data_IF_936941738123
#
_entry.id   IF_936941738123
#
_cell.length_a   1.000
_cell.length_b   1.000
_cell.length_c   1.000
_cell.angle_alpha   90.00
_cell.angle_beta   90.00
_cell.angle_gamma   90.00
#
_symmetry.space_group_name_H-M   'P 1'
#
loop_
_entity.id
_entity.type
_entity.pdbx_description
1 polymer ?
#
# COMPACT_ATOMS: atom_id res chain seq x y z
N UNK A 1 11.50 -16.03 4.21
CA UNK A 1 12.41 -15.84 2.31
C UNK A 1 11.85 -14.07 1.92
N UNK A 2 13.10 -13.43 2.09
CA UNK A 2 13.03 -12.21 2.21
C UNK A 2 12.52 -11.81 0.61
N UNK A 3 12.31 -10.54 0.89
CA UNK A 3 11.70 -9.82 -0.48
C UNK A 3 12.46 -9.48 -1.29
N UNK A 4 13.86 -9.52 -0.86
CA UNK A 4 15.27 -8.95 -1.20
C UNK A 4 15.52 -9.95 -2.72
N UNK A 5 14.56 -10.97 -2.87
CA UNK A 5 15.89 -11.75 -4.64
C UNK A 5 14.89 -11.30 -5.35
N UNK A 6 14.21 -10.08 -5.99
CA UNK A 6 13.62 -9.47 -7.22
C UNK A 6 14.75 -8.76 -7.96
N UNK A 7 15.49 -8.86 -8.34
CA UNK A 7 16.83 -8.29 -9.23
C UNK A 7 16.20 -8.01 -10.68
N UNK A 8 15.46 -6.72 -10.85
CA UNK A 8 14.91 -6.24 -11.88
C UNK A 8 16.45 -5.30 -12.53
N UNK A 9 17.09 -6.29 -13.59
CA UNK A 9 18.30 -4.96 -14.15
C UNK A 9 17.81 -3.32 -14.47
N UNK A 10 18.36 -2.51 -13.83
CA UNK A 10 17.67 -0.81 -13.89
C UNK A 10 18.70 0.03 -13.87
N UNK A 11 19.15 1.04 -14.79
CA UNK A 11 19.98 2.06 -14.72
C UNK A 11 20.24 2.60 -13.02
N UNK A 12 21.04 2.00 -12.60
CA UNK A 12 21.75 2.60 -11.20
C UNK A 12 21.90 4.66 -11.22
N UNK A 13 21.67 4.81 -10.61
CA UNK A 13 22.14 6.59 -10.23
C UNK A 13 23.88 6.04 -10.43
N UNK A 14 24.25 7.04 -11.46
CA UNK A 14 25.78 6.83 -11.76
C UNK A 14 26.58 7.81 -10.81
N UNK A 15 26.33 8.13 -9.57
CA UNK A 15 27.12 8.26 -8.82
C UNK A 15 26.24 8.21 -7.41
N UNK A 16 27.69 7.71 -6.80
CA UNK A 16 27.19 7.82 -5.10
C UNK A 16 26.02 9.16 -4.43
N UNK A 17 26.83 10.41 -5.01
CA UNK A 17 25.92 11.56 -4.69
C UNK A 17 24.64 11.42 -5.25
N UNK A 18 24.89 11.33 -6.42
CA UNK A 18 23.35 11.44 -6.85
C UNK A 18 21.97 10.56 -5.66
N UNK A 19 22.38 9.14 -5.27
CA UNK A 19 21.81 8.55 -4.21
C UNK A 19 21.64 9.20 -2.99
N UNK A 20 22.24 9.66 -2.55
CA UNK A 20 22.32 10.82 -1.34
C UNK A 20 21.23 11.66 -1.71
N UNK A 21 21.10 12.13 -2.70
CA UNK A 21 20.44 13.34 -2.92
C UNK A 21 19.04 12.50 -3.19
N UNK A 22 18.90 11.91 -4.07
CA UNK A 22 17.46 11.05 -4.08
C UNK A 22 17.00 11.01 -2.86
N UNK A 23 17.65 10.05 -1.79
CA UNK A 23 16.93 9.24 -0.46
C UNK A 23 16.71 10.54 -0.04
N UNK A 24 16.98 11.88 0.17
CA UNK A 24 17.10 13.11 0.48
C UNK A 24 15.64 13.36 -0.11
N UNK A 25 15.62 13.71 -0.95
CA UNK A 25 14.23 13.72 -1.82
C UNK A 25 13.04 13.22 -1.59
N UNK A 26 13.09 11.67 -1.54
CA UNK A 26 12.34 10.66 -1.28
C UNK A 26 12.08 11.11 0.66
N UNK A 27 12.62 11.56 1.95
CA UNK A 27 12.59 11.78 2.74
C UNK A 27 11.60 12.93 2.87
N UNK A 28 11.71 14.09 2.05
CA UNK A 28 11.04 15.49 1.89
C UNK A 28 9.65 15.18 1.18
N UNK A 29 9.35 14.19 0.12
CA UNK A 29 8.45 13.47 -0.10
C UNK A 29 7.82 12.89 1.17
N UNK A 30 8.24 12.18 1.42
CA UNK A 30 7.65 11.60 2.69
C UNK A 30 7.08 12.85 4.11
N UNK A 31 7.63 13.48 4.50
CA UNK A 31 7.38 14.19 4.96
C UNK A 31 6.05 15.28 4.89
N UNK A 32 6.41 15.83 3.75
CA UNK A 32 4.86 16.34 3.08
C UNK A 32 3.71 15.66 2.59
N UNK A 33 4.30 14.13 2.30
CA UNK A 33 2.50 13.18 2.69
C UNK A 33 2.13 13.18 3.85
N UNK A 34 3.10 13.15 5.31
CA UNK A 34 2.71 12.94 6.08
C UNK A 34 2.44 14.36 6.91
N UNK A 35 2.70 15.00 6.43
CA UNK A 35 1.83 16.59 6.62
C UNK A 35 0.32 16.79 5.82
N UNK A 36 0.44 16.34 4.84
CA UNK A 36 -1.44 15.94 3.79
C UNK A 36 -2.13 14.74 4.94
N UNK A 37 -1.71 13.95 5.65
CA UNK A 37 -2.53 12.80 5.81
C UNK A 37 -3.80 13.39 6.72
N UNK A 38 -3.75 14.10 7.63
CA UNK A 38 -3.96 14.41 8.89
C UNK A 38 -5.58 15.37 8.26
N UNK A 39 -5.72 15.79 6.85
CA UNK A 39 -6.66 16.97 6.02
C UNK A 39 -7.08 16.19 4.75
N UNK A 40 -6.02 15.92 4.36
CA UNK A 40 -6.26 15.51 2.88
C UNK A 40 -7.40 14.52 2.15
N UNK A 41 -6.83 13.30 3.31
CA UNK A 41 -7.40 11.96 2.98
C UNK A 41 -7.33 11.13 4.48
N UNK A 42 -8.44 11.78 4.74
CA UNK A 42 -9.69 11.13 6.44
C UNK A 42 -10.38 9.83 5.43
N UNK A 43 -10.96 9.65 6.75
CA UNK A 43 -11.96 8.22 6.45
C UNK A 43 -11.41 6.74 6.04
N UNK A 44 -12.37 5.68 5.35
CA UNK A 44 -11.60 4.41 5.08
C UNK A 44 -11.30 4.62 3.94
N UNK A 45 -11.77 5.60 2.79
CA UNK A 45 -10.89 5.65 1.70
C UNK A 45 -9.74 6.59 1.55
N UNK A 46 -9.15 6.87 2.61
CA UNK A 46 -8.01 8.09 2.80
C UNK A 46 -7.15 6.89 3.36
N UNK A 47 -7.42 5.89 4.47
CA UNK A 47 -6.57 5.13 4.71
C UNK A 47 -6.14 4.35 3.18
N UNK A 48 -6.60 4.11 2.65
CA UNK A 48 -6.35 3.13 1.42
C UNK A 48 -5.82 4.41 0.06
N UNK A 49 -5.39 5.20 0.43
CA UNK A 49 -4.74 6.53 -0.58
C UNK A 49 -3.35 6.47 0.36
N UNK A 50 -3.34 6.55 1.63
CA UNK A 50 -2.12 6.61 2.52
C UNK A 50 -1.58 5.38 1.98
N UNK A 51 -2.20 4.00 2.43
CA UNK A 51 -1.32 2.88 2.42
C UNK A 51 -0.78 2.82 0.34
N UNK A 52 -1.40 3.33 -0.57
CA UNK A 52 -0.35 3.42 -1.46
C UNK A 52 0.41 4.33 -1.86
N UNK A 53 0.51 5.42 -0.93
CA UNK A 53 1.45 6.23 -0.98
C UNK A 53 2.49 5.90 -0.27
N UNK A 54 2.34 5.10 1.27
CA UNK A 54 3.53 3.94 1.71
C UNK A 54 3.70 3.48 0.24
N UNK A 55 3.34 2.12 -0.42
CA UNK A 55 3.89 1.99 -1.43
C UNK A 55 4.98 2.17 -2.38
N UNK A 56 4.16 3.60 -3.26
CA UNK A 56 4.84 4.32 -4.34
C UNK A 56 6.43 4.81 -3.62
N UNK A 57 5.91 5.25 -1.99
CA UNK A 57 7.35 5.38 -1.54
C UNK A 57 8.15 4.63 -1.52
N UNK A 58 8.11 3.35 -1.13
CA UNK A 58 8.80 1.91 -0.68
C UNK A 58 9.25 1.83 -2.15
N UNK A 59 8.54 1.72 -3.47
CA UNK A 59 8.89 1.71 -4.65
C UNK A 59 9.89 2.73 -4.66
N UNK A 60 10.12 3.61 -4.83
CA UNK A 60 11.17 4.84 -4.79
C UNK A 60 11.87 4.75 -4.33
N UNK A 61 12.37 4.23 -3.03
CA UNK A 61 13.08 3.88 -2.32
C UNK A 61 14.08 2.18 -2.26
N UNK A 62 12.95 1.48 -2.91
CA UNK A 62 13.90 0.04 -3.50
C UNK A 62 14.70 0.54 -4.85
N UNK A 63 13.94 1.50 -5.76
CA UNK A 63 14.53 2.07 -6.97
C UNK A 63 15.81 3.03 -6.42
N UNK A 64 16.03 3.55 -5.92
CA UNK A 64 16.94 4.97 -5.32
C UNK A 64 16.43 5.86 -6.24
N UNK A 65 15.05 5.83 -6.25
CA UNK A 65 14.84 7.23 -7.65
C UNK A 65 13.48 7.45 -7.20
N UNK A 66 13.15 9.04 -7.64
CA UNK A 66 12.06 9.75 -7.68
C UNK A 66 10.75 9.20 -8.90
N UNK A 67 11.37 8.63 -9.73
CA UNK A 67 10.94 8.01 -11.23
C UNK A 67 10.81 6.57 -10.63
N UNK A 68 9.66 6.24 -10.54
CA UNK A 68 9.14 4.80 -10.62
C UNK A 68 8.31 3.87 -11.79
N UNK A 69 8.94 2.96 -12.52
CA UNK A 69 8.17 2.23 -13.08
C UNK A 69 7.56 0.84 -12.39
N UNK A 70 6.88 0.72 -11.33
CA UNK A 70 6.61 -0.29 -10.49
C UNK A 70 5.16 -0.76 -11.24
N UNK A 71 5.02 -1.88 -11.65
CA UNK A 71 3.22 -2.23 -12.21
C UNK A 71 2.49 -2.68 -10.66
N UNK A 72 1.57 -2.15 -11.19
CA UNK A 72 0.03 -2.53 -10.21
C UNK A 72 0.09 -3.34 -9.26
N UNK A 73 0.48 -4.33 -9.89
CA UNK A 73 0.59 -5.54 -8.90
C UNK A 73 1.81 -5.88 -7.74
N UNK A 74 2.90 -5.28 -8.38
CA UNK A 74 3.98 -5.10 -7.24
C UNK A 74 3.68 -3.99 -6.35
N UNK A 75 3.01 -2.94 -6.37
CA UNK A 75 2.32 -1.64 -6.03
C UNK A 75 1.07 -2.68 -4.79
N UNK A 76 0.31 -3.05 -5.29
CA UNK A 76 -0.33 -4.21 -4.47
C UNK A 76 0.07 -5.16 -3.26
N UNK A 77 0.92 -5.64 -3.87
CA UNK A 77 2.25 -6.52 -2.95
C UNK A 77 2.21 -5.42 -1.96
N UNK A 78 3.15 -4.37 -2.16
CA UNK A 78 3.64 -3.44 -1.00
C UNK A 78 2.71 -2.97 -0.42
N UNK A 79 1.32 -2.55 -0.88
CA UNK A 79 0.43 -2.09 -0.18
C UNK A 79 -0.76 -2.87 0.89
N UNK A 80 -0.34 -3.68 0.23
CA UNK A 80 -1.05 -4.99 0.83
C UNK A 80 -2.46 -4.94 0.77
N UNK A 81 -2.84 -4.48 -0.85
CA UNK A 81 -4.29 -4.47 -1.30
C UNK A 81 -4.35 -4.93 -2.93
N UNK A 82 -5.55 -5.50 -2.86
CA UNK A 82 -5.83 -5.84 -4.43
C UNK A 82 -5.41 -5.08 -5.77
N UNK A 83 -4.80 -5.51 -6.82
CA UNK A 83 -4.38 -4.81 -8.07
C UNK A 83 -5.10 -3.77 -8.25
N UNK A 84 -6.85 -4.00 -8.43
CA UNK A 84 -7.94 -3.07 -8.75
C UNK A 84 -7.58 -1.81 -8.19
N UNK A 85 -8.20 -1.96 -6.59
CA UNK A 85 -7.85 -0.63 -5.95
C UNK A 85 -7.08 -0.07 -5.98
N UNK A 86 -5.38 -0.66 -5.87
CA UNK A 86 -4.26 -0.08 -6.04
C UNK A 86 -4.36 1.13 -7.67
N UNK A 87 -4.45 0.27 -9.03
CA UNK A 87 -5.00 0.83 -9.92
C UNK A 87 -5.86 2.32 -9.80
N UNK A 88 -7.23 2.20 -9.52
CA UNK A 88 -7.92 3.22 -8.97
C UNK A 88 -7.47 4.30 -8.14
N UNK A 89 -6.99 3.57 -6.89
CA UNK A 89 -5.86 4.88 -6.43
C UNK A 89 -5.35 5.57 -6.93
N UNK A 90 -4.27 5.35 -7.62
CA UNK A 90 -3.34 5.75 -8.37
C UNK A 90 -3.87 6.97 -9.46
N UNK A 91 -4.56 6.48 -10.27
CA UNK A 91 -5.91 7.40 -10.87
C UNK A 91 -6.70 8.51 -10.39
N UNK A 92 -6.91 8.24 -8.95
CA UNK A 92 -7.33 9.58 -8.36
C UNK A 92 -6.22 10.53 -7.98
N UNK A 93 -5.18 9.80 -7.50
CA UNK A 93 -3.87 10.20 -6.61
C UNK A 93 -3.16 11.73 -8.14
N UNK A 94 -3.14 11.07 -9.20
CA UNK A 94 -2.24 11.68 -10.47
C UNK A 94 -3.32 12.91 -10.97
N UNK A 95 -4.92 12.79 -10.95
CA UNK A 95 -5.84 13.59 -11.28
C UNK A 95 -6.33 14.72 -10.65
N UNK A 96 -5.39 14.71 -8.94
CA UNK A 96 -5.44 15.87 -8.01
C UNK A 96 -5.07 16.74 -8.53
N UNK A 97 -5.71 17.82 -8.51
CA UNK A 97 -5.28 19.60 -8.79
C UNK A 97 -3.59 19.73 -8.18
N UNK A 98 -3.09 19.20 -6.95
CA UNK A 98 -1.88 19.52 -6.44
C UNK A 98 -1.05 18.08 -6.17
N UNK A 99 -1.24 17.47 -6.97
CA UNK A 99 -0.49 16.09 -6.62
C UNK A 99 0.60 15.68 -6.64
N UNK A 100 0.93 14.24 -5.63
CA UNK A 100 1.90 13.53 -4.74
C UNK A 100 2.64 13.05 -5.75
N UNK A 101 1.77 12.36 -7.24
CA UNK A 101 2.50 11.56 -8.09
C UNK A 101 2.12 12.32 -9.35
N UNK A 102 2.98 12.02 -10.38
CA UNK A 102 2.52 12.83 -12.07
C UNK A 102 2.82 11.45 -12.80
N UNK A 103 1.73 11.06 -13.73
CA UNK A 103 1.94 10.27 -14.97
C UNK A 103 3.27 10.20 -15.94
N UNK A 104 4.29 10.12 -15.76
CA UNK A 104 5.32 10.52 -16.76
C UNK A 104 5.09 9.91 -18.32
N UNK A 105 4.44 8.65 -18.05
CA UNK A 105 4.25 7.32 -19.04
C UNK A 105 3.48 6.74 -18.89
N UNK A 106 2.76 6.42 -20.00
CA UNK A 106 1.60 5.03 -19.74
C UNK A 106 2.08 4.05 -19.97
N UNK A 107 1.15 2.65 -19.34
CA UNK A 107 1.86 1.36 -19.66
C UNK A 107 1.73 1.30 -20.76
N UNK A 108 2.60 0.45 -21.53
CA UNK A 108 3.28 -0.33 -23.47
C UNK A 108 3.28 -1.74 -23.13
N UNK A 109 2.74 -2.38 -23.70
CA UNK A 109 2.50 -3.88 -23.48
C UNK A 109 2.97 -4.51 -22.02
N UNK A 110 4.46 -5.20 -21.98
CA UNK A 110 4.73 -5.42 -20.44
C UNK A 110 5.32 -4.23 -20.03
N UNK A 111 5.45 -3.05 -20.19
CA UNK A 111 5.86 -1.78 -19.05
C UNK A 111 5.20 -1.44 -18.69
N UNK A 112 4.86 -1.30 -17.65
CA UNK A 112 4.26 -0.39 -16.19
C UNK A 112 4.12 0.88 -16.65
N UNK A 113 3.05 1.51 -16.47
CA UNK A 113 3.14 2.95 -16.07
C UNK A 113 4.62 3.25 -15.51
N UNK A 114 4.56 4.52 -15.53
CA UNK A 114 5.95 5.07 -15.26
C UNK A 114 5.31 6.57 -14.16
N UNK A 115 5.40 6.50 -13.12
CA UNK A 115 4.91 7.89 -12.01
C UNK A 115 6.56 8.31 -11.60
N UNK A 116 5.86 9.39 -11.72
CA UNK A 116 7.24 10.39 -10.90
C UNK A 116 6.57 10.84 -9.53
N UNK A 117 7.72 10.99 -8.38
CA UNK A 117 6.93 11.46 -7.12
C UNK A 117 7.12 13.14 -7.08
N UNK A 118 6.08 13.51 -6.47
CA UNK A 118 6.28 14.96 -6.80
C UNK A 118 5.80 15.34 -4.99
N UNK A 119 5.99 17.31 -4.28
CA UNK A 119 6.23 17.74 -3.47
C UNK A 119 4.99 18.88 -3.76
N UNK A 120 4.29 18.31 -3.27
CA UNK A 120 2.92 19.44 -4.26
C UNK A 120 3.21 20.72 -3.09
N UNK A 121 2.87 21.72 -3.93
CA UNK A 121 3.38 22.89 -3.78
C UNK A 121 2.82 23.92 -1.88
N UNK A 122 1.00 23.57 -1.59
CA UNK A 122 1.18 23.03 -0.59
C UNK A 122 1.60 22.41 0.71
N UNK A 123 2.38 21.50 0.66
CA UNK A 123 2.59 21.66 1.71
C UNK A 123 4.77 20.97 1.26
N UNK A 124 5.14 22.26 0.56
CA UNK A 124 6.54 22.55 0.27
C UNK A 124 7.75 22.92 1.68
N UNK A 125 6.57 23.75 2.60
CA UNK A 125 7.67 24.44 4.23
C UNK A 125 7.37 22.52 4.42
N UNK A 126 6.39 21.77 4.84
CA UNK A 126 6.53 20.87 5.62
C UNK A 126 7.26 19.78 5.46
N UNK A 127 8.03 19.71 3.98
CA UNK A 127 8.66 19.54 3.07
C UNK A 127 10.17 19.70 3.58
N UNK A 128 10.28 20.88 3.74
CA UNK A 128 11.45 21.83 4.08
C UNK A 128 12.20 21.64 5.52
N UNK A 129 11.02 21.80 6.38
CA UNK A 129 11.23 21.69 8.04
C UNK A 129 10.57 20.88 9.13
N UNK A 130 10.63 19.15 8.89
CA UNK A 130 10.34 18.50 9.51
C UNK A 130 11.50 17.74 10.01
N UNK A 131 11.95 17.99 11.56
CA UNK A 131 12.61 16.98 11.89
C UNK A 131 12.96 15.69 11.47
N UNK A 132 13.80 15.32 10.66
CA UNK A 132 14.20 13.53 10.60
C UNK A 132 13.89 12.78 11.96
N UNK A 133 12.53 12.25 11.36
CA UNK A 133 12.58 11.03 12.80
C UNK A 133 13.70 9.79 12.21
N UNK A 134 14.13 9.02 12.72
CA UNK A 134 15.22 7.96 13.05
C UNK A 134 14.15 6.47 12.80
N UNK A 135 13.82 5.95 11.81
CA UNK A 135 13.11 4.65 11.36
C UNK A 135 13.34 4.52 9.62
N UNK A 136 12.62 3.01 9.54
CA UNK A 136 12.02 2.52 8.59
C UNK A 136 11.34 3.62 7.66
N UNK A 137 11.92 4.27 6.93
CA UNK A 137 10.86 4.83 6.04
C UNK A 137 10.11 4.08 5.29
N UNK A 138 8.33 4.53 5.31
CA UNK A 138 7.71 3.52 4.32
C UNK A 138 7.52 2.26 4.58
N UNK A 139 6.39 1.94 3.38
CA UNK A 139 5.96 0.82 3.36
C UNK A 139 5.27 0.08 4.48
N UNK A 140 4.21 -0.95 3.78
CA UNK A 140 3.73 -1.47 5.30
C UNK A 140 3.61 -2.92 5.43
N UNK A 141 4.02 -3.76 6.64
CA UNK A 141 4.03 -4.67 7.21
C UNK A 141 3.30 -5.56 6.29
N UNK A 142 3.58 -6.56 5.61
CA UNK A 142 2.76 -7.82 5.23
C UNK A 142 1.78 -8.04 6.09
N UNK A 143 2.02 -8.57 7.58
CA UNK A 143 0.91 -8.68 8.46
C UNK A 143 -0.39 -7.97 8.32
N UNK A 144 -0.55 -6.49 7.92
CA UNK A 144 -1.70 -5.62 7.46
C UNK A 144 -2.27 -5.98 6.61
N UNK A 145 -2.04 -7.01 5.95
CA UNK A 145 -2.58 -7.36 5.12
C UNK A 145 -4.30 -8.33 5.72
N UNK A 146 -3.86 -8.59 6.51
CA UNK A 146 -4.35 -9.56 7.62
C UNK A 146 -5.13 -8.74 9.34
N UNK A 147 -4.22 -7.54 9.73
CA UNK A 147 -4.92 -7.25 10.63
C UNK A 147 -5.45 -5.43 10.62
N UNK A 148 -5.40 -5.22 9.15
CA UNK A 148 -6.37 -4.37 8.14
C UNK A 148 -5.65 -3.37 7.99
N UNK A 149 -6.19 -1.66 7.40
CA UNK A 149 -5.83 -0.30 7.80
C UNK A 149 -5.27 0.06 8.64
N UNK A 150 -6.56 0.50 9.90
CA UNK A 150 -6.77 0.73 11.02
C UNK A 150 -5.21 0.10 12.07
N UNK A 151 -4.91 -0.64 12.04
CA UNK A 151 -4.04 -1.32 12.92
C UNK A 151 -2.69 -1.08 12.56
N UNK A 152 -2.46 -1.53 10.58
CA UNK A 152 -1.00 -0.58 10.46
C UNK A 152 -0.68 0.85 10.56
N UNK A 153 -1.63 1.60 10.43
CA UNK A 153 -1.11 3.02 10.85
C UNK A 153 -1.03 3.11 12.67
N UNK A 154 -1.91 2.66 13.02
CA UNK A 154 -1.53 2.34 15.02
C UNK A 154 -0.34 2.23 15.00
N UNK A 155 0.05 1.03 14.47
CA UNK A 155 1.58 0.61 14.75
C UNK A 155 2.64 1.06 14.50
N UNK A 156 2.55 1.92 13.06
CA UNK A 156 3.60 2.90 12.96
C UNK A 156 3.67 3.95 13.65
N UNK A 157 2.36 4.88 14.66
CA UNK A 157 2.53 6.02 15.74
C UNK A 157 2.30 4.97 17.20
N UNK A 158 2.42 3.85 17.50
CA UNK A 158 2.53 3.83 18.61
C UNK A 158 4.34 3.69 18.82
N UNK A 159 4.53 4.39 20.03
CA UNK A 159 5.96 4.32 20.48
C UNK A 159 6.29 3.26 21.19
N UNK A 160 7.42 3.08 21.89
CA UNK A 160 8.24 1.46 22.21
C UNK A 160 8.09 2.11 23.69
N UNK A 161 8.49 3.21 24.38
CA UNK A 161 8.54 4.01 25.85
C UNK A 161 7.38 4.56 26.59
N UNK A 162 6.57 5.52 25.79
CA UNK A 162 6.14 6.45 26.01
C UNK A 162 4.51 6.59 25.73
N UNK A 163 4.14 6.53 27.11
CA UNK A 163 2.57 5.55 26.84
C UNK A 163 1.71 6.66 26.27
N UNK A 164 0.96 6.09 25.16
CA UNK A 164 -0.11 7.60 24.18
C UNK A 164 -1.64 7.25 24.17
N UNK A 165 -2.07 8.09 24.57
CA UNK A 165 -4.23 7.88 24.75
C UNK A 165 -4.48 7.51 23.37
N UNK A 166 -5.41 7.25 23.44
CA UNK A 166 -6.62 6.72 22.35
C UNK A 166 -6.89 8.44 21.67
N UNK A 167 -6.84 9.49 22.40
CA UNK A 167 -7.41 10.67 21.99
C UNK A 167 -5.96 11.14 20.98
N UNK A 168 -4.82 11.33 21.68
CA UNK A 168 -3.40 11.39 21.03
C UNK A 168 -3.25 10.79 19.92
N UNK A 169 -3.56 9.38 19.74
CA UNK A 169 -3.83 8.23 18.42
C UNK A 169 -4.62 8.85 17.59
N UNK A 170 -5.94 9.01 17.67
CA UNK A 170 -7.02 9.60 16.84
C UNK A 170 -6.64 10.76 16.04
N UNK A 171 -5.38 11.63 17.05
CA UNK A 171 -5.37 13.47 16.56
C UNK A 171 -4.20 13.02 15.46
N UNK A 172 -3.16 11.83 16.08
CA UNK A 172 -1.70 11.54 15.07
C UNK A 172 -2.53 10.59 13.96
N UNK A 173 -3.46 10.19 13.93
CA UNK A 173 -3.44 9.50 12.87
C UNK A 173 -4.68 9.29 11.93
N UNK A 174 -5.57 10.19 12.31
CA UNK A 174 -6.97 10.45 11.74
C UNK A 174 -7.76 9.68 11.85
N UNK A 175 -7.96 8.68 12.78
CA UNK A 175 -8.38 7.58 12.47
C UNK A 175 -10.14 8.37 13.70
N UNK A 176 -11.23 7.15 13.55
CA UNK A 176 -12.24 7.07 14.16
C UNK A 176 -12.29 6.72 14.95
N UNK A 177 -13.12 7.09 16.50
CA UNK A 177 -13.20 6.63 17.96
C UNK A 177 -13.05 5.17 17.60
N UNK A 178 -13.85 4.31 16.61
CA UNK A 178 -13.83 2.84 16.43
C UNK A 178 -12.81 2.44 16.04
N UNK A 179 -12.56 3.17 15.00
CA UNK A 179 -11.06 2.23 14.30
C UNK A 179 -9.80 2.27 14.89
N UNK A 180 -9.82 3.15 16.12
CA UNK A 180 -9.03 3.25 16.87
C UNK A 180 -9.17 1.99 18.19
N UNK A 181 -9.85 2.01 18.68
CA UNK A 181 -10.49 0.89 19.82
C UNK A 181 -10.34 -0.35 19.02
N UNK A 182 -10.73 -0.74 17.69
CA UNK A 182 -10.90 -2.28 17.04
C UNK A 182 -9.46 -2.05 16.81
N UNK A 183 -8.04 -1.08 16.17
CA UNK A 183 -7.53 -1.59 15.39
C UNK A 183 -6.27 -1.45 16.67
N UNK A 184 -6.66 -1.62 17.59
CA UNK A 184 -6.03 -1.36 19.07
C UNK A 184 -6.01 -2.48 19.64
N UNK A 185 -7.15 -3.17 19.34
CA UNK A 185 -7.85 -4.71 20.23
C UNK A 185 -6.99 -5.89 18.86
N UNK A 186 -7.08 -5.70 18.03
CA UNK A 186 -6.51 -6.95 17.11
C UNK A 186 -5.09 -6.45 16.89
N UNK A 187 -3.99 -5.01 17.03
CA UNK A 187 -2.54 -5.34 18.07
C UNK A 187 -2.60 -6.10 19.12
N UNK A 188 -3.64 -5.55 19.86
CA UNK A 188 -3.17 -6.31 21.52
C UNK A 188 -3.16 -8.04 21.26
N UNK A 189 -4.40 -7.78 20.67
CA UNK A 189 -4.38 -9.84 20.35
C UNK A 189 -3.61 -10.81 20.34
N UNK A 190 -2.84 -9.99 19.23
CA UNK A 190 -1.57 -10.60 18.88
C UNK A 190 -0.17 -10.21 19.05
N UNK A 191 0.20 -9.78 20.67
CA UNK A 191 0.71 -9.21 20.90
C UNK A 191 1.99 -8.12 20.43
N UNK A 192 1.39 -7.15 19.72
CA UNK A 192 1.98 -6.25 19.01
C UNK A 192 1.71 -4.32 19.49
N UNK A 193 0.67 -4.66 20.65
CA UNK A 193 0.11 -3.37 21.16
C UNK A 193 0.06 -4.04 22.52
N UNK A 194 0.43 -3.13 23.42
CA UNK A 194 0.15 -3.08 25.06
C UNK A 194 -0.79 -2.24 25.64
N UNK A 195 -1.69 -2.16 26.52
CA UNK A 195 -1.89 -1.18 27.57
C UNK A 195 -1.33 -1.33 28.69
N UNK A 196 -1.25 0.00 28.82
CA UNK A 196 -0.20 0.36 30.08
C UNK A 196 -0.87 1.44 31.04
N UNK A 197 -0.68 1.80 31.86
CA UNK A 197 -1.13 3.14 32.79
C UNK A 197 -0.46 4.32 31.75
N UNK A 198 -1.71 4.73 31.78
CA UNK A 198 -1.69 6.33 30.66
C UNK A 198 -1.68 6.06 28.80
N UNK A 199 -1.76 5.01 28.67
CA UNK A 199 -2.15 4.55 27.16
C UNK A 199 -1.88 3.20 26.85
N UNK A 200 -1.62 3.74 25.43
CA UNK A 200 -0.61 2.28 24.23
C UNK A 200 0.62 2.68 24.49
N UNK A 201 1.56 1.38 24.21
CA UNK A 201 2.32 1.24 23.35
C UNK A 201 2.85 -0.11 22.52
N UNK A 202 4.51 0.19 21.79
CA UNK A 202 4.04 -1.43 21.70
C UNK A 202 4.74 -2.35 22.09
N UNK A 203 3.59 -3.77 21.79
CA UNK A 203 4.01 -5.11 22.65
C UNK A 203 5.31 -5.59 21.81
N UNK A 204 5.82 -6.44 22.15
CA UNK A 204 6.95 -7.24 22.68
C UNK A 204 7.24 -7.78 21.26
N UNK A 205 5.98 -8.46 20.46
CA UNK A 205 5.67 -9.23 19.66
C UNK A 205 6.58 -8.71 18.02
N UNK A 206 7.26 -9.28 17.27
CA UNK A 206 8.00 -9.32 16.07
C UNK A 206 6.73 -9.22 15.16
N UNK A 207 6.42 -8.28 14.40
CA UNK A 207 5.37 -8.44 13.17
C UNK A 207 5.62 -9.53 12.12
N UNK A 208 6.78 -10.11 11.75
CA UNK A 208 7.45 -10.94 11.09
C UNK A 208 6.84 -12.22 11.56
N UNK A 209 7.28 -12.24 13.09
CA UNK A 209 6.62 -13.91 13.61
C UNK A 209 5.09 -13.96 13.72
N UNK A 210 4.33 -12.92 14.35
CA UNK A 210 2.87 -12.77 13.55
C UNK A 210 2.22 -13.01 12.34
N UNK A 211 3.25 -12.65 11.39
CA UNK A 211 3.05 -12.53 9.94
C UNK A 211 3.17 -13.81 9.63
N UNK A 212 4.03 -14.93 10.22
CA UNK A 212 4.88 -16.39 10.13
C UNK A 212 3.21 -17.16 10.55
N UNK A 213 2.68 -16.75 11.76
CA UNK A 213 1.37 -17.37 13.09
C UNK A 213 0.24 -17.05 12.23
N UNK A 214 -0.40 -15.86 11.23
CA UNK A 214 -1.56 -15.68 10.58
C UNK A 214 -1.25 -16.21 8.91
N UNK A 215 0.22 -16.63 8.93
CA UNK A 215 0.10 -17.34 7.30
C UNK A 215 0.17 -16.53 6.37
N UNK A 216 0.42 -15.14 6.95
CA UNK A 216 0.90 -14.04 5.54
C UNK A 216 2.00 -14.96 4.71
N UNK A 217 2.58 -15.48 5.06
CA UNK A 217 4.08 -15.87 3.71
C UNK A 217 3.42 -16.94 2.55
N UNK A 218 2.48 -17.85 3.63
CA UNK A 218 1.61 -18.24 2.31
C UNK A 218 0.90 -17.99 1.29
N UNK A 219 -0.12 -16.79 1.94
CA UNK A 219 -0.55 -15.80 1.00
C UNK A 219 -0.19 -15.31 -0.05
N UNK A 220 0.65 -14.47 0.54
CA UNK A 220 1.84 -13.34 -0.65
C UNK A 220 2.36 -14.54 -1.29
N UNK A 221 2.56 -16.05 -1.10
CA UNK A 221 3.30 -16.76 -2.01
C UNK A 221 2.12 -16.89 -3.03
N UNK A 222 0.84 -17.54 -2.62
CA UNK A 222 -0.49 -17.89 -3.78
C UNK A 222 -0.65 -16.59 -4.44
N UNK A 223 -0.46 -15.33 -3.92
CA UNK A 223 -0.78 -13.63 -4.95
C UNK A 223 0.24 -13.97 -5.68
N UNK A 224 1.39 -14.34 -5.39
CA UNK A 224 2.87 -13.93 -6.07
C UNK A 224 2.67 -15.01 -7.64
N UNK A 225 2.25 -16.21 -7.13
CA UNK A 225 1.94 -17.45 -8.03
C UNK A 225 1.00 -16.90 -9.15
N UNK A 226 -0.18 -16.35 -8.58
CA UNK A 226 -1.39 -15.60 -9.46
C UNK A 226 -0.68 -14.41 -10.52
N UNK A 227 -0.35 -13.75 -10.07
CA UNK A 227 0.27 -12.67 -10.71
C UNK A 227 1.45 -12.99 -11.85
N UNK A 228 2.18 -13.85 -11.68
CA UNK A 228 3.21 -14.57 -12.83
C UNK A 228 2.71 -15.56 -13.83
N UNK A 229 1.52 -16.27 -13.13
CA UNK A 229 0.72 -16.53 -14.22
C UNK A 229 -0.09 -15.92 -15.35
N UNK A 230 -0.44 -14.63 -14.61
CA UNK A 230 -1.46 -13.12 -14.94
C UNK A 230 -0.47 -12.36 -16.18
N UNK A 231 0.84 -12.89 -15.73
CA UNK A 231 1.62 -12.26 -16.71
C UNK A 231 2.25 -12.95 -17.66
N UNK A 232 2.48 -14.39 -17.46
CA UNK A 232 3.15 -15.61 -18.96
C UNK A 232 1.86 -15.60 -19.74
N UNK A 233 0.62 -15.53 -19.30
CA UNK A 233 -0.31 -15.16 -19.83
C UNK A 233 -0.65 -14.24 -21.14
N UNK A 234 -0.26 -13.00 -20.08
CA UNK A 234 -0.60 -11.41 -20.57
C UNK A 234 0.85 -11.26 -22.16
N UNK A 235 2.55 -12.04 -21.65
CA UNK A 235 3.53 -11.55 -22.52
C UNK A 235 3.01 -12.95 -24.00
N UNK A 236 2.44 -14.36 -23.42
CA UNK A 236 1.88 -15.14 -24.58
C UNK A 236 0.82 -14.30 -25.86
N UNK A 237 0.18 -13.57 -24.94
CA UNK A 237 -1.16 -12.51 -25.92
C UNK A 237 -0.24 -11.67 -26.85
N UNK A 238 0.90 -10.59 -25.78
CA UNK A 238 1.37 -9.58 -26.99
C UNK A 238 2.26 -10.22 -27.64
N UNK A 239 2.79 -11.83 -27.90
CA UNK A 239 3.89 -12.16 -28.61
C UNK A 239 2.35 -12.54 -30.03
N UNK A 240 1.19 -13.43 -29.79
CA UNK A 240 0.28 -13.30 -30.81
C UNK A 240 0.29 -11.86 -31.83
N UNK A 241 0.19 -10.45 -30.84
CA UNK A 241 -0.41 -9.40 -31.47
C UNK A 241 1.06 -8.64 -32.27
N UNK A 242 2.01 -9.13 -31.91
CA UNK A 242 3.45 -9.07 -32.32
C UNK A 242 3.37 -9.54 -33.60
N UNK A 243 2.88 -10.95 -33.68
CA UNK A 243 3.30 -11.60 -34.63
C UNK A 243 2.53 -11.56 -36.10
N UNK A 244 0.75 -11.04 -35.30
CA UNK A 244 0.07 -11.01 -36.64
C UNK A 244 -0.83 -9.64 -36.57
N UNK A 245 -0.54 -8.55 -35.63
CA UNK A 245 -0.55 -7.19 -36.20
C UNK A 245 -1.34 -7.67 -35.54
N UNK A 246 -2.78 -6.00 -34.96
CA UNK A 246 -3.56 -5.66 -33.81
C UNK A 246 -4.66 -5.32 -35.14
N UNK A 247 -4.90 -5.63 -36.03
CA UNK A 247 -6.30 -5.76 -36.97
C UNK A 247 -6.92 -7.01 -37.20
N UNK A 248 -5.38 -8.10 -36.79
CA UNK A 248 -6.08 -9.80 -37.18
C UNK A 248 -6.60 -10.60 -35.70
N UNK A 249 -6.81 -10.01 -34.72
CA UNK A 249 -7.12 -10.18 -33.32
C UNK A 249 -8.21 -9.65 -32.43
N UNK A 250 -9.14 -10.59 -32.77
CA UNK A 250 -10.61 -10.24 -31.74
C UNK A 250 -10.52 -10.09 -30.73
N UNK A 251 -10.42 -9.08 -30.20
CA UNK A 251 -10.25 -9.02 -28.60
C UNK A 251 -11.25 -9.13 -27.70
N UNK A 252 -12.61 -9.26 -27.96
CA UNK A 252 -13.64 -9.08 -27.09
C UNK A 252 -13.82 -11.16 -26.29
N UNK A 253 -12.64 -11.78 -27.33
CA UNK A 253 -12.82 -13.59 -26.50
C UNK A 253 -11.03 -13.82 -25.51
N UNK A 254 -10.60 -12.72 -25.38
CA UNK A 254 -9.67 -12.68 -24.47
C UNK A 254 -10.31 -13.04 -22.82
N UNK A 255 -9.60 -14.04 -22.17
CA UNK A 255 -9.41 -14.74 -20.78
C UNK A 255 -9.07 -13.67 -19.73
N UNK A 256 -8.68 -12.48 -20.25
CA UNK A 256 -7.80 -11.17 -18.75
C UNK A 256 -8.66 -10.22 -19.99
N UNK A 257 -9.70 -9.59 -19.21
CA UNK A 257 -10.02 -8.33 -19.81
C UNK A 257 -9.26 -6.94 -19.99
N UNK A 258 -8.62 -6.91 -21.62
CA UNK A 258 -7.48 -5.82 -21.61
C UNK A 258 -8.04 -4.42 -20.97
N UNK A 259 -9.29 -4.04 -20.96
CA UNK A 259 -9.37 -2.37 -21.10
C UNK A 259 -10.40 -2.28 -19.61
N UNK A 260 -10.81 -3.26 -19.01
CA UNK A 260 -11.83 -3.31 -17.69
C UNK A 260 -11.21 -2.83 -16.71
N UNK A 261 -9.93 -2.85 -16.10
CA UNK A 261 -9.54 -2.37 -14.85
C UNK A 261 -9.09 -1.13 -15.11
N UNK A 262 -8.67 -0.61 -16.20
CA UNK A 262 -9.10 1.03 -16.47
C UNK A 262 -10.34 1.60 -16.23
N UNK A 263 -11.21 1.42 -17.13
CA UNK A 263 -12.89 1.99 -17.34
C UNK A 263 -13.68 1.26 -16.25
N UNK A 264 -13.73 0.29 -15.91
CA UNK A 264 -15.53 0.17 -15.15
C UNK A 264 -14.95 0.44 -13.73
N UNK A 265 -16.10 1.25 -13.94
CA UNK A 265 -16.54 1.62 -12.14
C UNK A 265 -17.05 0.35 -11.36
N UNK A 266 -17.57 0.60 -10.40
CA UNK A 266 -17.47 -0.60 -9.31
C UNK A 266 -18.27 -1.80 -10.32
N UNK A 267 -18.12 -2.85 -9.98
CA UNK A 267 -19.29 -3.79 -10.42
C UNK A 267 -20.11 -3.71 -9.60
N UNK A 268 -21.58 -3.85 -9.95
CA UNK A 268 -22.73 -3.60 -9.42
C UNK A 268 -23.14 -4.17 -8.02
N UNK A 269 -22.63 -5.37 -7.67
CA UNK A 269 -22.26 -5.85 -6.69
C UNK A 269 -21.27 -5.11 -5.27
N UNK A 270 -20.70 -4.00 -5.71
CA UNK A 270 -19.91 -3.53 -4.85
C UNK A 270 -20.27 -2.59 -4.25
N UNK A 271 -22.11 -2.39 -4.45
CA UNK A 271 -22.93 -1.47 -3.60
C UNK A 271 -23.50 -2.38 -2.63
N UNK A 272 -23.54 -3.59 -2.63
CA UNK A 272 -24.08 -4.61 -1.77
C UNK A 272 -23.92 -5.33 -0.72
N UNK A 273 -22.08 -4.79 -0.61
CA UNK A 273 -21.40 -5.87 0.93
C UNK A 273 -20.98 -4.81 1.87
N UNK A 274 -21.55 -5.51 3.17
CA UNK A 274 -21.67 -4.57 4.36
C UNK A 274 -19.96 -4.13 4.64
N UNK A 275 -19.62 -3.24 5.07
CA UNK A 275 -17.93 -2.90 5.12
C UNK A 275 -17.60 -3.71 6.57
N UNK A 276 -17.14 -4.44 7.06
CA UNK A 276 -16.56 -5.01 8.53
C UNK A 276 -15.82 -6.30 8.21
N UNK A 277 -14.56 -6.37 9.14
CA UNK A 277 -14.05 -8.12 9.12
C UNK A 277 -15.00 -8.83 9.17
N UNK A 278 -15.13 -10.27 8.26
CA UNK A 278 -15.94 -11.05 8.65
C UNK A 278 -16.73 -12.07 10.00
N UNK A 279 -17.89 -11.21 10.24
CA UNK A 279 -18.44 -11.31 11.66
C UNK A 279 -18.19 -12.97 11.96
N UNK A 280 -17.40 -13.07 13.11
CA UNK A 280 -17.38 -14.35 13.65
C UNK A 280 -18.43 -14.71 14.65
N UNK A 281 -19.84 -14.83 13.96
CA UNK A 281 -20.72 -15.42 14.40
C UNK A 281 -21.15 -16.15 13.57
N UNK A 282 -21.45 -17.40 14.21
CA UNK A 282 -21.67 -18.88 13.65
C UNK A 282 -20.58 -19.90 13.88
N UNK A 283 -20.24 -20.72 15.21
CA UNK A 283 -20.35 -21.69 15.48
C UNK A 283 -21.30 -21.66 16.86
N UNK A 284 -22.29 -22.32 16.57
CA UNK A 284 -23.76 -22.84 17.38
C UNK A 284 -22.70 -23.90 18.65
N UNK A 285 -22.82 -23.20 20.08
CA UNK A 285 -22.91 -24.09 20.92
C UNK A 285 -24.26 -24.09 21.40
N UNK A 286 -25.28 -25.19 20.48
CA UNK A 286 -26.69 -25.77 21.61
C UNK A 286 -26.41 -26.35 22.49
N UNK A 287 -26.42 -25.52 23.91
CA UNK A 287 -26.87 -26.71 24.95
C UNK A 287 -28.08 -26.24 25.82
N UNK A 288 -28.49 -27.25 25.60
CA UNK A 288 -29.90 -27.18 26.57
C UNK A 288 -30.69 -28.70 26.66
N UNK A 289 -31.14 -28.86 27.89
CA UNK A 289 -30.91 -27.80 28.39
C UNK A 289 -30.32 -28.21 30.21
#
# INVERSE_FOLDING_TARGET
>A
MSLEGLRLEVKRPTSETDTVAELQQTRRWYSAMRAAESYRWTGARGLTIRRVLRAVLKAAQLRHSMVIDFGIRHLALLAGLDESTVAKILRILRDEADPFIDLVRAHHGDRADTYRLLIPQGYAEAAAWRRFQPGRLGGIHPVFRMLGSPAAFLYEHLPTDTPTSRFELRSLTGLSATAVSTGLLALAEEGMAERVRGGWVRGPADPGDVATRLGVPELVKRIIAKYRRQRAEWRRFLAVVEAFGRQDIHLENHPIPLQDIADAGPPPWMEAEPHGPPSLVGAGISAEP
#
